data_IF_865566021831
#
_entry.id   IF_865566021831
#
_cell.length_a   1.000
_cell.length_b   1.000
_cell.length_c   1.000
_cell.angle_alpha   90.00
_cell.angle_beta   90.00
_cell.angle_gamma   90.00
#
_symmetry.space_group_name_H-M   'P 1'
#
loop_
_entity.id
_entity.type
_entity.pdbx_description
1 polymer ?
#
# COMPACT_ATOMS: atom_id res chain seq x y z
N UNK A 1 21.22 2.35 -17.68
CA UNK A 1 20.15 2.24 -18.25
C UNK A 1 19.38 1.16 -19.33
N UNK A 2 19.54 1.07 -20.20
CA UNK A 2 19.39 0.07 -21.24
C UNK A 2 18.50 -1.25 -21.04
N UNK A 3 19.60 -2.16 -20.10
CA UNK A 3 18.98 -3.31 -19.50
C UNK A 3 17.78 -3.16 -18.44
N UNK A 4 17.54 -2.36 -17.48
CA UNK A 4 16.92 -1.81 -17.00
C UNK A 4 15.37 -1.31 -17.64
N UNK A 5 15.20 -0.72 -18.39
CA UNK A 5 14.55 0.01 -19.24
C UNK A 5 13.75 -1.52 -19.98
N UNK A 6 14.37 -2.19 -20.63
CA UNK A 6 14.00 -3.59 -21.23
C UNK A 6 13.47 -4.16 -20.40
N UNK A 7 13.93 -4.86 -18.89
CA UNK A 7 13.20 -5.83 -17.96
C UNK A 7 11.92 -5.17 -17.65
N UNK A 8 12.30 -4.04 -17.75
CA UNK A 8 10.89 -3.23 -16.86
C UNK A 8 9.43 -3.30 -17.93
N UNK A 9 9.68 -2.97 -19.07
CA UNK A 9 8.89 -3.59 -20.13
C UNK A 9 8.45 -4.33 -20.31
N UNK A 10 9.00 -5.77 -20.08
CA UNK A 10 8.84 -7.10 -20.35
C UNK A 10 8.12 -7.64 -18.82
N UNK A 11 7.92 -6.78 -18.01
CA UNK A 11 7.53 -7.18 -16.44
C UNK A 11 6.21 -6.54 -16.54
N UNK A 12 5.95 -5.49 -17.40
CA UNK A 12 4.69 -4.89 -17.59
C UNK A 12 3.85 -5.26 -18.24
N UNK A 13 4.78 -6.08 -19.59
CA UNK A 13 3.72 -7.01 -20.19
C UNK A 13 3.31 -8.17 -20.03
N UNK A 14 3.86 -8.58 -18.89
CA UNK A 14 3.89 -10.24 -18.41
C UNK A 14 2.88 -10.09 -17.26
N UNK A 15 2.92 -8.70 -16.86
CA UNK A 15 2.08 -8.74 -15.11
C UNK A 15 0.62 -8.36 -15.99
N UNK A 16 0.65 -7.30 -16.94
CA UNK A 16 -0.72 -7.02 -17.93
C UNK A 16 -1.08 -8.36 -18.60
N UNK A 17 -0.74 -9.09 -19.01
CA UNK A 17 -1.76 -10.30 -19.93
C UNK A 17 -1.73 -11.38 -18.32
N UNK A 18 -0.74 -11.27 -17.53
CA UNK A 18 -1.44 -12.31 -16.38
C UNK A 18 -2.17 -11.92 -15.41
N UNK A 19 -2.77 -10.72 -15.44
CA UNK A 19 -3.72 -10.02 -14.73
C UNK A 19 -4.98 -10.21 -15.73
N UNK A 20 -4.46 -10.06 -16.90
CA UNK A 20 -5.88 -9.97 -17.80
C UNK A 20 -6.00 -11.85 -17.67
N UNK A 21 -5.72 -12.57 -17.64
CA UNK A 21 -5.76 -13.92 -17.82
C UNK A 21 -6.84 -14.23 -16.52
N UNK A 22 -5.87 -14.05 -15.26
CA UNK A 22 -6.11 -14.18 -13.74
C UNK A 22 -7.90 -13.64 -14.06
N UNK A 23 -7.94 -12.49 -14.73
CA UNK A 23 -9.86 -11.96 -14.57
C UNK A 23 -10.53 -12.78 -15.30
N UNK A 24 -10.40 -13.12 -16.04
CA UNK A 24 -11.01 -13.70 -17.24
C UNK A 24 -11.28 -15.56 -16.43
N UNK A 25 -10.43 -15.71 -15.71
CA UNK A 25 -10.66 -17.01 -15.03
C UNK A 25 -11.38 -16.95 -13.81
N UNK A 26 -11.26 -15.66 -13.06
CA UNK A 26 -12.28 -15.12 -11.94
C UNK A 26 -13.94 -15.41 -12.37
N UNK A 27 -14.00 -14.33 -13.81
CA UNK A 27 -15.46 -14.51 -14.44
C UNK A 27 -15.85 -15.62 -15.00
N UNK A 28 -15.20 -16.64 -15.51
CA UNK A 28 -16.04 -18.01 -15.66
C UNK A 28 -15.79 -18.71 -14.15
N UNK A 29 -15.63 -18.31 -13.26
CA UNK A 29 -15.62 -19.06 -11.70
C UNK A 29 -16.92 -18.14 -10.84
N UNK A 30 -17.63 -17.41 -11.41
CA UNK A 30 -18.37 -17.12 -10.93
C UNK A 30 -18.40 -15.95 -9.71
N UNK A 31 -17.24 -16.29 -9.73
CA UNK A 31 -16.84 -15.38 -7.96
C UNK A 31 -17.25 -13.44 -8.44
N UNK A 32 -18.09 -13.36 -7.21
CA UNK A 32 -19.11 -11.96 -6.55
C UNK A 32 -17.33 -10.73 -6.51
N UNK A 33 -17.05 -9.73 -7.06
CA UNK A 33 -16.98 -8.66 -7.23
C UNK A 33 -16.92 -7.80 -5.37
N UNK A 34 -17.71 -8.25 -5.03
CA UNK A 34 -18.22 -8.37 -3.33
C UNK A 34 -17.04 -9.27 -2.65
N UNK A 35 -16.90 -10.67 -3.11
CA UNK A 35 -16.00 -11.76 -2.58
C UNK A 35 -14.80 -11.41 -2.43
N UNK A 36 -14.27 -10.81 -3.88
CA UNK A 36 -12.91 -10.04 -3.87
C UNK A 36 -12.62 -9.16 -3.28
N UNK A 37 -13.44 -8.31 -3.51
CA UNK A 37 -12.97 -7.53 -2.57
C UNK A 37 -12.71 -7.62 -0.95
N UNK A 38 -13.45 -7.98 -0.43
CA UNK A 38 -13.69 -8.67 0.98
C UNK A 38 -11.81 -9.53 1.34
N UNK A 39 -12.18 -10.62 0.35
CA UNK A 39 -10.94 -11.24 0.01
C UNK A 39 -10.05 -10.43 -0.15
N UNK A 40 -9.32 -9.66 -0.73
CA UNK A 40 -8.02 -8.81 -0.98
C UNK A 40 -8.05 -8.09 0.61
N UNK A 41 -9.17 -7.98 1.26
CA UNK A 41 -8.44 -7.48 2.35
C UNK A 41 -7.63 -8.51 3.89
N UNK A 42 -7.84 -9.70 3.12
CA UNK A 42 -7.60 -10.69 4.34
C UNK A 42 -5.95 -11.00 3.83
N UNK A 43 -5.73 -10.89 2.76
CA UNK A 43 -4.42 -11.15 1.78
C UNK A 43 -3.52 -10.04 1.95
N UNK A 44 -3.60 -8.87 2.03
CA UNK A 44 -3.04 -7.51 1.96
C UNK A 44 -2.74 -6.95 3.01
N UNK A 45 -3.88 -7.07 4.18
CA UNK A 45 -3.95 -5.87 5.24
C UNK A 45 -2.84 -6.43 6.23
N UNK A 46 -2.11 -7.69 6.52
CA UNK A 46 -1.13 -7.48 7.56
C UNK A 46 -0.16 -6.58 6.78
N UNK A 47 -0.01 -6.38 5.49
CA UNK A 47 1.16 -5.36 5.62
C UNK A 47 1.38 -4.02 5.90
N UNK A 48 0.20 -3.37 6.21
CA UNK A 48 -0.81 -2.37 5.88
C UNK A 48 0.24 -1.48 7.24
N UNK A 49 0.06 -2.41 9.10
CA UNK A 49 0.61 -1.46 10.01
C UNK A 49 2.50 -1.79 9.59
N UNK A 50 2.75 -2.50 9.24
CA UNK A 50 3.58 -2.75 9.27
C UNK A 50 4.79 -1.61 8.80
N UNK A 51 3.94 -0.99 7.15
CA UNK A 51 4.09 -0.03 6.34
C UNK A 51 4.20 1.22 7.17
N UNK A 52 3.07 1.62 8.12
CA UNK A 52 2.76 2.64 8.40
C UNK A 52 3.60 2.78 9.86
N UNK A 53 3.48 1.83 10.25
CA UNK A 53 4.87 2.06 11.50
C UNK A 53 6.34 2.46 10.97
N UNK A 54 6.73 2.03 9.60
CA UNK A 54 7.95 2.41 10.03
C UNK A 54 8.08 3.81 9.36
N UNK A 55 6.97 4.39 8.77
CA UNK A 55 7.20 5.95 9.02
C UNK A 55 7.06 6.60 10.34
N UNK A 56 6.34 6.03 11.31
CA UNK A 56 5.24 6.34 12.59
C UNK A 56 6.73 6.19 13.50
N UNK A 57 7.38 5.28 13.43
CA UNK A 57 7.82 4.45 15.17
C UNK A 57 9.53 4.17 14.67
N UNK A 58 10.18 4.85 15.10
CA UNK A 58 11.83 4.70 14.95
C UNK A 58 12.26 3.51 15.45
N UNK A 59 11.77 2.98 16.62
CA UNK A 59 12.17 1.34 16.93
C UNK A 59 11.38 0.51 16.24
N UNK A 60 10.93 0.75 15.59
CA UNK A 60 10.54 -1.00 14.99
C UNK A 60 11.74 -2.04 14.07
N UNK A 61 11.91 -2.74 15.09
CA UNK A 61 13.08 -3.85 13.90
C UNK A 61 13.13 -4.33 12.77
N UNK A 62 13.93 -4.27 11.97
CA UNK A 62 14.12 -5.17 10.63
C UNK A 62 13.39 -6.26 10.72
N UNK A 63 13.48 -7.11 11.88
CA UNK A 63 12.90 -8.32 11.90
C UNK A 63 11.29 -8.52 11.67
N UNK A 64 10.71 -7.13 12.71
CA UNK A 64 9.51 -7.12 12.89
C UNK A 64 8.87 -6.56 11.37
N UNK A 65 9.54 -5.25 10.78
CA UNK A 65 8.85 -5.46 9.28
C UNK A 65 8.68 -6.42 8.48
N UNK A 66 9.86 -7.57 8.34
CA UNK A 66 10.19 -8.43 7.39
C UNK A 66 9.12 -9.72 7.95
N UNK A 67 8.96 -9.98 9.13
CA UNK A 67 8.31 -11.05 9.77
C UNK A 67 6.95 -11.38 9.53
N UNK A 68 6.24 -9.94 10.07
CA UNK A 68 5.04 -9.42 10.51
C UNK A 68 4.18 -9.39 9.62
N UNK A 69 4.09 -9.01 8.23
CA UNK A 69 3.46 -9.18 7.22
C UNK A 69 2.86 -10.83 7.09
N UNK A 70 4.00 -11.45 6.61
CA UNK A 70 4.07 -13.41 6.50
C UNK A 70 3.25 -13.39 7.54
N UNK A 71 3.19 -13.36 8.53
CA UNK A 71 3.04 -14.29 9.91
C UNK A 71 1.31 -13.74 10.07
N UNK A 72 1.17 -12.94 9.79
CA UNK A 72 -0.19 -11.80 10.04
C UNK A 72 -0.79 -12.45 8.74
N UNK A 73 -0.55 -12.64 7.69
CA UNK A 73 -1.20 -13.38 6.75
C UNK A 73 -1.76 -14.81 6.86
N UNK A 74 -0.67 -15.77 7.25
CA UNK A 74 -0.81 -17.24 7.69
C UNK A 74 -2.18 -17.35 8.93
N UNK A 75 -1.94 -16.17 9.78
CA UNK A 75 -3.02 -15.98 10.68
C UNK A 75 -4.35 -15.47 10.15
N UNK A 76 -4.80 -14.21 9.02
CA UNK A 76 -5.52 -13.76 8.73
C UNK A 76 -6.48 -14.86 7.81
N UNK A 77 -6.00 -15.79 6.91
CA UNK A 77 -6.30 -16.97 6.31
C UNK A 77 -6.43 -18.19 6.96
N UNK A 78 -5.67 -19.09 7.91
CA UNK A 78 -6.23 -19.33 8.96
C UNK A 78 -7.71 -19.05 9.56
N UNK A 79 -7.26 -18.14 9.73
CA UNK A 79 -8.68 -17.53 10.63
C UNK A 79 -9.66 -17.38 10.14
N UNK A 80 -9.33 -16.97 8.83
CA UNK A 80 -10.90 -17.03 7.72
C UNK A 80 -11.29 -18.22 7.40
N UNK A 81 -10.56 -19.33 7.42
CA UNK A 81 -10.94 -20.59 6.62
C UNK A 81 -11.50 -21.31 8.30
N UNK A 82 -10.64 -21.22 9.22
CA UNK A 82 -11.04 -22.12 10.41
C UNK A 82 -12.64 -21.52 10.76
N UNK A 83 -12.82 -20.24 10.97
CA UNK A 83 -14.43 -19.77 11.25
C UNK A 83 -15.33 -19.83 9.91
N UNK A 84 -15.01 -20.25 8.72
CA UNK A 84 -15.96 -20.66 7.68
C UNK A 84 -16.05 -21.91 8.11
N UNK A 85 -14.94 -23.21 8.30
CA UNK A 85 -15.37 -24.39 8.82
C UNK A 85 -16.13 -24.77 10.33
N UNK A 86 -15.84 -23.89 10.97
CA UNK A 86 -16.75 -23.90 12.21
C UNK A 86 -18.25 -23.38 12.26
N UNK A 87 -18.50 -22.38 11.15
CA UNK A 87 -19.72 -21.99 11.21
C UNK A 87 -20.74 -22.78 9.97
N UNK A 88 -20.16 -23.43 8.97
CA UNK A 88 -20.82 -23.99 7.63
C UNK A 88 -20.43 -25.57 7.57
N UNK A 89 -19.44 -25.83 8.69
CA UNK A 89 -18.88 -27.92 7.96
C UNK A 89 -18.57 -28.09 6.73
N UNK A 90 -18.08 -27.19 5.77
CA UNK A 90 -17.91 -27.04 4.89
C UNK A 90 -17.33 -25.74 3.99
N UNK A 91 -15.79 -25.97 3.33
CA UNK A 91 -14.84 -24.88 2.63
C UNK A 91 -15.43 -24.77 0.81
N UNK A 92 -16.35 -24.29 0.67
CA UNK A 92 -16.57 -23.55 -0.81
C UNK A 92 -16.53 -22.40 -0.69
N UNK A 93 -16.73 -22.14 -1.81
CA UNK A 93 -16.88 -20.09 -2.57
C UNK A 93 -18.06 -19.37 -1.84
N UNK A 94 -19.29 -20.24 -1.22
CA UNK A 94 -20.41 -19.57 -0.99
C UNK A 94 -20.36 -19.40 0.97
N UNK A 95 -19.55 -20.82 1.36
CA UNK A 95 -19.34 -20.41 2.57
C UNK A 95 -18.19 -19.33 3.15
N UNK A 96 -17.54 -19.64 2.35
CA UNK A 96 -16.09 -19.02 2.49
C UNK A 96 -16.57 -17.32 2.48
N UNK A 97 -17.87 -17.12 1.22
CA UNK A 97 -17.57 -15.74 1.09
C UNK A 97 -18.71 -15.32 2.45
N UNK A 98 -19.26 -15.67 3.00
CA UNK A 98 -20.00 -15.25 4.42
C UNK A 98 -19.53 -13.90 4.78
N UNK A 99 -20.37 -12.89 5.31
CA UNK A 99 -19.83 -11.77 5.78
C UNK A 99 -19.08 -12.22 7.17
N UNK A 100 -19.91 -13.06 8.09
CA UNK A 100 -18.90 -13.49 9.20
C UNK A 100 -17.88 -14.08 9.08
N UNK A 101 -17.33 -14.92 8.24
CA UNK A 101 -15.83 -15.51 8.01
C UNK A 101 -15.13 -14.81 7.58
N UNK A 102 -15.53 -13.78 6.29
CA UNK A 102 -15.02 -12.95 5.73
C UNK A 102 -14.50 -11.28 6.38
N UNK A 103 -15.63 -11.50 7.67
CA UNK A 103 -15.38 -10.37 8.62
C UNK A 103 -14.18 -11.08 9.62
N UNK A 104 -14.12 -12.08 9.97
CA UNK A 104 -13.06 -12.65 10.93
C UNK A 104 -11.30 -12.78 10.27
N UNK A 105 -11.71 -13.02 8.94
CA UNK A 105 -10.36 -12.97 8.32
C UNK A 105 -9.70 -11.51 8.11
N UNK A 106 -10.37 -10.47 7.90
CA UNK A 106 -10.12 -9.22 7.53
C UNK A 106 -10.17 -7.90 8.99
N UNK A 107 -10.51 -8.55 10.01
CA UNK A 107 -10.14 -7.82 11.45
C UNK A 107 -9.00 -8.68 11.64
N UNK A 108 -8.84 -9.99 11.93
CA UNK A 108 -7.19 -10.67 12.52
C UNK A 108 -6.27 -10.36 10.98
N UNK A 109 -6.42 -10.10 9.88
CA UNK A 109 -5.25 -9.41 9.19
C UNK A 109 -4.74 -8.14 9.55
N UNK A 110 -5.76 -6.96 9.87
CA UNK A 110 -5.74 -5.95 10.36
C UNK A 110 -4.97 -5.97 11.90
N UNK A 111 -5.26 -6.84 13.21
CA UNK A 111 -4.55 -6.92 13.79
C UNK A 111 -3.62 -7.63 14.59
N UNK A 112 -3.45 -8.68 13.63
CA UNK A 112 -2.32 -9.45 13.92
C UNK A 112 -1.23 -9.02 13.78
N UNK A 113 -0.38 -7.91 13.07
CA UNK A 113 0.67 -7.23 12.98
C UNK A 113 0.90 -6.21 14.50
N UNK A 114 -0.26 -5.73 14.71
CA UNK A 114 -0.22 -4.92 15.92
C UNK A 114 0.09 -5.74 17.20
N UNK A 115 -0.33 -7.20 17.51
CA UNK A 115 0.34 -7.83 18.17
C UNK A 115 1.52 -8.38 17.83
N UNK A 116 2.19 -8.63 16.36
CA UNK A 116 3.34 -9.10 16.08
C UNK A 116 4.79 -8.03 15.74
N UNK A 117 4.52 -6.96 15.89
CA UNK A 117 5.43 -5.90 15.83
C UNK A 117 6.11 -5.66 16.89
N UNK A 118 5.33 -5.62 18.29
CA UNK A 118 6.03 -5.15 19.59
C UNK A 118 6.88 -6.22 19.85
N UNK A 119 5.79 -7.46 19.82
CA UNK A 119 6.94 -8.65 20.12
C UNK A 119 8.06 -8.77 19.57
N UNK A 120 7.90 -9.35 18.44
CA UNK A 120 9.47 -8.94 17.75
C UNK A 120 10.19 -7.83 17.74
N UNK A 121 9.91 -6.75 17.78
CA UNK A 121 10.46 -5.53 18.50
C UNK A 121 11.22 -5.61 19.47
N UNK A 122 10.61 -6.26 20.84
CA UNK A 122 11.09 -6.71 21.64
C UNK A 122 12.44 -7.87 22.19
N UNK A 123 12.00 -8.84 21.53
CA UNK A 123 12.74 -10.46 21.51
C UNK A 123 13.69 -9.88 20.93
N UNK A 124 13.85 -9.41 19.28
CA UNK A 124 15.11 -8.64 18.75
C UNK A 124 15.21 -7.29 17.93
N UNK A 125 15.59 -6.71 19.30
CA UNK A 125 15.58 -5.25 18.77
C UNK A 125 16.81 -5.05 18.03
N UNK A 126 17.06 -3.90 16.79
CA UNK A 126 17.57 -3.53 16.91
C UNK A 126 18.66 -3.06 17.31
N UNK A 127 19.90 -2.73 17.54
CA UNK A 127 20.90 -1.86 18.44
C UNK A 127 21.18 -0.24 18.24
N UNK A 128 21.05 -0.13 16.72
CA UNK A 128 20.42 1.26 16.36
C UNK A 128 19.14 2.07 16.06
N UNK A 129 18.68 2.50 16.46
CA UNK A 129 16.97 3.54 15.79
C UNK A 129 17.12 3.61 14.45
N UNK A 130 16.35 3.47 13.52
CA UNK A 130 16.51 3.48 11.95
C UNK A 130 16.50 5.75 11.68
N UNK A 131 17.34 5.49 11.30
CA UNK A 131 17.45 7.19 11.14
C UNK A 131 17.51 7.61 9.24
N UNK A 132 16.79 8.41 9.07
CA UNK A 132 16.50 9.05 8.24
C UNK A 132 16.87 10.01 7.25
N UNK A 133 17.88 9.94 7.68
CA UNK A 133 19.33 10.73 7.42
C UNK A 133 20.63 9.98 6.98
N UNK A 134 20.00 8.49 6.96
CA UNK A 134 21.40 7.40 6.56
C UNK A 134 20.25 6.95 4.79
N UNK A 135 18.94 7.51 4.72
CA UNK A 135 18.30 6.91 3.36
C UNK A 135 19.00 8.16 1.98
N UNK A 136 19.91 8.95 2.39
CA UNK A 136 20.46 10.10 1.69
C UNK A 136 21.99 9.57 1.06
N UNK A 137 22.20 8.67 2.03
CA UNK A 137 23.71 8.07 1.90
C UNK A 137 23.20 6.90 0.46
N UNK A 138 22.23 6.49 0.08
CA UNK A 138 21.67 5.91 -0.62
C UNK A 138 22.07 6.69 -2.90
N UNK A 139 23.51 6.60 -2.64
CA UNK A 139 23.53 7.06 -4.36
C UNK A 139 22.65 6.78 -5.56
N UNK A 140 22.07 7.80 -6.05
CA UNK A 140 21.11 7.93 -7.09
C UNK A 140 22.06 7.39 -8.01
N UNK A 141 21.92 5.99 -8.69
CA UNK A 141 22.54 5.70 -10.07
C UNK A 141 22.18 6.78 -11.09
N UNK A 142 22.79 7.58 -11.22
CA UNK A 142 22.69 8.60 -12.34
C UNK A 142 23.23 7.75 -13.75
N UNK A 143 22.83 7.44 -14.57
CA UNK A 143 23.29 6.99 -15.70
C UNK A 143 24.31 8.49 -16.78
N UNK A 144 24.46 9.32 -16.28
CA UNK A 144 25.64 10.32 -16.75
C UNK A 144 26.96 10.26 -15.96
N UNK A 145 27.84 10.79 -16.88
CA UNK A 145 29.16 10.62 -16.58
C UNK A 145 29.27 11.92 -15.84
N UNK A 146 29.84 11.54 -14.52
CA UNK A 146 30.46 12.91 -13.64
C UNK A 146 29.36 13.99 -12.99
N UNK A 147 29.27 13.62 -11.61
CA UNK A 147 29.23 14.32 -10.89
C UNK A 147 29.32 13.90 -9.27
N UNK A 148 30.33 13.62 -9.14
CA UNK A 148 30.58 13.22 -7.68
C UNK A 148 31.10 14.76 -6.73
N UNK A 149 29.97 14.64 -6.86
CA UNK A 149 29.52 16.27 -6.11
C UNK A 149 29.06 15.64 -4.65
N UNK A 150 30.55 15.69 -3.33
CA UNK A 150 29.85 15.69 -2.43
C UNK A 150 29.30 16.57 -1.77
N UNK A 151 28.22 16.15 -0.98
CA UNK A 151 27.28 17.91 -0.49
C UNK A 151 28.37 18.34 0.73
N UNK A 152 27.92 19.35 0.51
CA UNK A 152 28.77 20.55 1.73
C UNK A 152 27.85 20.46 2.81
N UNK A 153 28.71 20.01 3.92
CA UNK A 153 27.84 20.45 5.55
C UNK A 153 26.76 21.29 5.53
N UNK A 154 26.92 22.38 4.58
CA UNK A 154 25.72 23.66 4.76
C UNK A 154 24.38 23.10 3.71
N UNK A 155 24.52 21.97 2.70
CA UNK A 155 23.60 21.68 2.19
C UNK A 155 23.14 20.46 2.86
N UNK A 156 24.06 19.63 3.49
CA UNK A 156 23.47 18.23 3.91
C UNK A 156 22.23 19.00 5.35
N UNK A 157 22.82 20.22 6.23
CA UNK A 157 21.99 20.54 6.74
C UNK A 157 20.88 20.97 6.37
N UNK A 158 20.76 21.92 5.79
CA UNK A 158 19.32 22.87 4.75
C UNK A 158 18.92 21.21 4.48
N UNK A 159 19.12 20.19 3.73
CA UNK A 159 18.41 19.05 3.68
C UNK A 159 17.55 18.19 4.90
N UNK A 160 18.44 18.12 5.97
CA UNK A 160 17.85 17.35 7.34
C UNK A 160 16.99 18.53 7.35
N UNK A 161 16.83 20.01 7.53
CA UNK A 161 15.69 20.04 7.85
C UNK A 161 14.49 20.22 7.22
N UNK A 162 14.76 20.40 5.91
CA UNK A 162 13.79 19.82 4.57
C UNK A 162 13.25 18.45 4.49
N UNK A 163 13.71 17.67 5.39
CA UNK A 163 13.26 16.10 5.11
C UNK A 163 11.98 16.01 6.44
N UNK A 164 12.99 16.27 7.60
CA UNK A 164 12.19 16.25 9.16
C UNK A 164 11.10 17.39 8.85
N UNK A 165 10.88 18.39 8.26
CA UNK A 165 9.68 19.09 8.10
C UNK A 165 9.09 18.46 7.19
N UNK A 166 9.16 17.80 5.99
CA UNK A 166 8.34 16.56 4.90
C UNK A 166 8.29 15.79 5.98
N UNK A 167 8.67 14.85 6.70
CA UNK A 167 8.56 13.69 7.50
C UNK A 167 7.29 14.26 8.63
N UNK A 168 7.44 15.22 9.13
CA UNK A 168 5.77 15.77 10.44
C UNK A 168 5.31 16.04 9.59
N UNK A 169 4.98 16.84 8.69
CA UNK A 169 3.90 16.78 7.52
C UNK A 169 2.75 15.75 6.93
N UNK A 170 3.56 14.54 6.25
CA UNK A 170 3.54 13.60 6.00
C UNK A 170 2.87 12.49 7.04
N UNK A 171 3.47 12.94 8.51
CA UNK A 171 3.18 12.27 9.49
C UNK A 171 1.50 12.05 9.66
N UNK A 172 1.54 13.68 10.05
CA UNK A 172 0.59 14.65 10.66
C UNK A 172 -0.94 13.97 9.77
N UNK A 173 -0.89 14.02 8.31
CA UNK A 173 -1.50 14.42 7.31
C UNK A 173 -1.83 12.49 7.45
N UNK A 174 -0.81 11.37 7.19
CA UNK A 174 -0.86 9.96 7.53
C UNK A 174 -2.19 9.67 8.67
N UNK A 175 -1.64 10.42 9.94
CA UNK A 175 -2.73 9.92 11.13
C UNK A 175 -4.15 10.21 10.87
N UNK A 176 -3.91 12.08 10.69
CA UNK A 176 -5.42 12.84 10.42
C UNK A 176 -6.73 11.49 9.22
N UNK A 177 -5.86 11.50 8.18
CA UNK A 177 -6.51 11.40 6.80
C UNK A 177 -7.39 9.91 7.41
N UNK A 178 -6.03 8.83 8.21
CA UNK A 178 -6.43 7.47 8.89
C UNK A 178 -7.74 7.42 9.55
N UNK A 179 -6.93 8.32 10.90
CA UNK A 179 -7.94 8.44 11.40
C UNK A 179 -9.59 9.24 11.48
N UNK A 180 -9.68 9.53 10.02
CA UNK A 180 -10.83 10.36 9.69
C UNK A 180 -11.34 9.51 8.83
N UNK A 181 -11.01 8.62 8.15
CA UNK A 181 -11.21 7.81 7.00
C UNK A 181 -11.69 6.31 7.38
N UNK A 182 -10.98 5.92 8.31
CA UNK A 182 -11.02 4.31 9.14
C UNK A 182 -12.06 4.84 10.46
N UNK A 183 -12.08 5.48 11.27
CA UNK A 183 -12.84 5.72 12.57
C UNK A 183 -14.13 6.81 12.52
N UNK A 184 -13.74 8.14 12.44
CA UNK A 184 -14.43 9.24 12.51
C UNK A 184 -15.62 8.99 11.22
N UNK A 185 -15.21 8.61 9.99
CA UNK A 185 -16.59 8.44 8.60
C UNK A 185 -17.63 7.07 9.07
N UNK A 186 -16.37 5.79 9.40
CA UNK A 186 -17.16 4.73 9.52
C UNK A 186 -18.44 4.63 10.60
N UNK A 187 -17.66 5.25 11.72
CA UNK A 187 -18.37 5.56 13.28
C UNK A 187 -19.81 5.96 13.40
N UNK A 188 -19.95 6.99 12.90
CA UNK A 188 -21.16 7.60 12.73
C UNK A 188 -22.09 6.88 11.65
N UNK A 189 -21.83 6.47 10.31
CA UNK A 189 -22.40 5.55 9.33
C UNK A 189 -23.17 4.97 9.93
N UNK A 190 -21.85 3.90 11.11
CA UNK A 190 -23.08 2.88 11.43
C UNK A 190 -23.54 2.65 12.39
N UNK A 191 -23.38 3.81 13.52
CA UNK A 191 -23.90 3.98 14.34
C UNK A 191 -24.91 4.58 14.61
N UNK A 192 -25.36 5.19 13.18
CA UNK A 192 -26.65 6.19 12.80
C UNK A 192 -27.72 5.27 11.91
N UNK A 193 -26.95 3.79 11.20
CA UNK A 193 -27.80 3.02 10.20
C UNK A 193 -28.12 3.68 9.27
N UNK A 194 -27.03 4.60 8.91
CA UNK A 194 -27.39 5.82 7.65
C UNK A 194 -27.63 4.78 6.53
N UNK A 195 -28.93 4.99 5.94
CA UNK A 195 -29.13 4.56 4.67
C UNK A 195 -29.03 5.77 3.69
N UNK A 196 -28.14 5.52 2.59
CA UNK A 196 -27.73 6.95 1.68
C UNK A 196 -28.74 6.76 0.90
N UNK A 197 -29.50 7.97 0.37
CA UNK A 197 -30.19 8.59 -0.08
C UNK A 197 -29.72 8.09 -1.42
N UNK A 198 -30.80 8.34 -2.85
CA UNK A 198 -30.35 8.00 -3.64
C UNK A 198 -29.46 8.96 -4.68
N UNK A 199 -29.68 9.82 -4.33
CA UNK A 199 -29.25 11.49 -5.03
C UNK A 199 -27.68 11.66 -4.15
N UNK A 200 -27.50 11.20 -3.04
CA UNK A 200 -26.04 11.15 -2.37
C UNK A 200 -25.41 9.92 -2.91
N UNK A 201 -25.61 8.51 -2.97
CA UNK A 201 -24.76 7.85 -3.37
C UNK A 201 -24.16 8.44 -4.99
N UNK A 202 -25.70 8.52 -5.72
CA UNK A 202 -25.12 8.95 -7.10
C UNK A 202 -24.22 10.10 -7.26
N UNK A 203 -24.17 10.87 -6.50
CA UNK A 203 -22.95 12.34 -5.95
C UNK A 203 -21.80 11.65 -5.59
N UNK A 204 -21.80 10.65 -5.10
CA UNK A 204 -20.59 10.00 -4.85
C UNK A 204 -19.86 9.01 -5.99
N UNK A 205 -20.54 8.51 -6.54
CA UNK A 205 -19.99 7.40 -7.55
C UNK A 205 -19.61 8.24 -9.09
N UNK A 206 -20.48 9.34 -9.03
CA UNK A 206 -19.84 10.45 -9.88
C UNK A 206 -18.33 10.71 -9.60
N UNK A 207 -18.46 11.37 -8.59
CA UNK A 207 -17.06 12.08 -8.23
C UNK A 207 -16.00 10.81 -8.46
N UNK A 208 -16.71 9.51 -7.75
CA UNK A 208 -15.42 8.73 -7.71
C UNK A 208 -15.10 8.09 -8.78
N UNK A 209 -15.80 8.58 -9.94
CA UNK A 209 -15.82 7.95 -11.43
C UNK A 209 -14.65 9.33 -11.88
N UNK A 210 -14.99 10.55 -11.47
CA UNK A 210 -14.08 11.48 -12.18
C UNK A 210 -12.89 11.38 -11.79
N UNK A 211 -12.60 11.13 -10.25
CA UNK A 211 -11.42 11.07 -10.02
C UNK A 211 -10.73 9.79 -10.15
N UNK A 212 -11.35 8.57 -10.82
CA UNK A 212 -10.68 7.44 -11.58
C UNK A 212 -9.94 8.49 -12.91
N UNK A 213 -10.73 9.25 -13.94
CA UNK A 213 -10.23 9.23 -15.06
C UNK A 213 -8.86 10.03 -14.78
N UNK A 214 -9.34 11.32 -13.55
CA UNK A 214 -7.96 11.79 -13.12
C UNK A 214 -6.91 11.40 -12.73
N UNK A 215 -6.93 10.31 -12.37
CA UNK A 215 -5.94 9.83 -11.54
C UNK A 215 -4.99 8.88 -12.75
N UNK A 216 -6.00 8.48 -14.08
CA UNK A 216 -5.45 7.92 -14.79
C UNK A 216 -4.47 9.00 -15.79
N UNK A 217 -4.84 10.01 -15.92
CA UNK A 217 -4.34 11.43 -16.67
C UNK A 217 -3.21 11.61 -15.88
N UNK A 218 -2.86 11.94 -14.85
CA UNK A 218 -2.23 12.07 -13.83
C UNK A 218 -1.05 10.99 -13.92
N UNK A 219 -1.43 9.53 -13.66
CA UNK A 219 -0.41 8.81 -13.34
C UNK A 219 -0.19 7.86 -14.69
N UNK A 220 -0.89 7.71 -15.54
CA UNK A 220 -0.63 7.03 -17.09
C UNK A 220 0.20 7.94 -18.18
N UNK A 221 -0.74 9.24 -18.27
CA UNK A 221 -0.42 10.51 -19.26
C UNK A 221 0.96 11.28 -18.76
N UNK A 222 0.76 11.87 -17.76
CA UNK A 222 1.70 12.40 -17.25
C UNK A 222 3.30 12.05 -17.45
N UNK A 223 3.67 10.92 -16.85
CA UNK A 223 4.99 10.51 -16.79
C UNK A 223 5.45 10.43 -18.20
N UNK A 224 4.81 9.83 -19.14
CA UNK A 224 4.42 9.75 -20.65
C UNK A 224 5.22 11.93 -21.76
N UNK A 225 4.43 12.39 -21.34
CA UNK A 225 4.57 13.53 -21.45
C UNK A 225 5.79 14.21 -21.22
N UNK A 226 6.14 14.13 -19.79
CA UNK A 226 6.95 14.47 -18.84
C UNK A 226 8.72 13.88 -19.58
N UNK A 227 8.57 12.53 -20.01
CA UNK A 227 9.79 11.99 -20.59
C UNK A 227 9.94 11.85 -21.67
N UNK A 228 8.88 12.79 -22.76
CA UNK A 228 9.16 13.01 -23.92
C UNK A 228 10.33 14.61 -23.91
N UNK A 229 9.26 15.45 -22.84
CA UNK A 229 10.30 16.84 -23.49
C UNK A 229 11.07 16.71 -22.57
N UNK A 230 11.72 16.25 -21.57
CA UNK A 230 13.11 15.97 -21.34
C UNK A 230 13.60 15.74 -22.17
N UNK A 231 13.48 14.71 -22.86
CA UNK A 231 14.30 13.73 -24.36
C UNK A 231 14.43 15.07 -25.17
N UNK A 232 13.96 15.80 -25.41
CA UNK A 232 13.98 16.78 -25.96
C UNK A 232 15.07 18.05 -25.73
N UNK A 233 14.74 18.11 -24.62
CA UNK A 233 16.31 19.02 -23.82
C UNK A 233 17.31 18.73 -23.69
N UNK A 234 17.43 17.36 -23.79
CA UNK A 234 18.94 16.86 -24.39
C UNK A 234 19.50 16.45 -25.68
N UNK A 235 18.25 16.33 -26.61
CA UNK A 235 18.93 16.48 -27.85
C UNK A 235 19.48 18.09 -28.61
N UNK A 236 18.76 19.14 -27.77
CA UNK A 236 18.87 20.59 -28.41
C UNK A 236 20.12 21.30 -27.87
N UNK A 237 21.37 20.50 -27.14
CA UNK A 237 22.36 20.47 -26.40
C UNK A 237 23.40 19.75 -27.08
N UNK A 238 23.45 18.77 -27.74
CA UNK A 238 24.49 18.47 -28.42
C UNK A 238 25.48 18.62 -30.01
#
# INVERSE_FOLDING_TARGET
GKKLIYVSHITVVLFGLGMSIWSIALYYIDISMGYLYSMMGIIISSAVIPGALTLLWNRQSKWAVCLSPPLGFICSVSAWLVMTKIQFNSISIETTGSDVSMLVGNVVALLSPVVFIPIISFIAPDPTPYDFVSMRAIELVDDSPQNTHHPSLGETERGIAFLTGKLKFARIIAVVLTSCLVVIWPFPMYGTAYVFSKSFFTGWVSIGIIWMFFSFCIVGVYPIVENQCGSGVTLNRG
#
